data_IF_150711818817
#
_entry.id   IF_150711818817
#
_cell.length_a   1.000
_cell.length_b   1.000
_cell.length_c   1.000
_cell.angle_alpha   90.00
_cell.angle_beta   90.00
_cell.angle_gamma   90.00
#
_symmetry.space_group_name_H-M   'P 1'
#
loop_
_entity.id
_entity.type
_entity.pdbx_description
1 polymer ?
#
# COMPACT_ATOMS: atom_id res chain seq x y z
N UNK A 1 -1.64 0.19 6.25
CA UNK A 1 -3.20 -0.07 7.40
C UNK A 1 -4.33 -0.12 6.49
N UNK A 2 -4.42 1.35 6.29
CA UNK A 2 -6.03 1.04 5.23
C UNK A 2 -5.93 0.40 3.79
N UNK A 3 -4.86 0.34 3.30
CA UNK A 3 -4.41 -0.61 1.96
C UNK A 3 -4.83 -2.33 2.93
N UNK A 4 -4.44 -2.86 3.92
CA UNK A 4 -4.63 -3.87 4.27
C UNK A 4 -5.94 -4.12 4.12
N UNK A 5 -6.85 -3.30 5.26
CA UNK A 5 -8.43 -3.42 5.65
C UNK A 5 -9.18 -3.43 3.95
N UNK A 6 -8.73 -2.50 3.19
CA UNK A 6 -9.15 -2.27 1.81
C UNK A 6 -8.88 -3.82 1.22
N UNK A 7 -7.73 -4.80 0.91
CA UNK A 7 -7.63 -5.57 0.49
C UNK A 7 -8.26 -7.03 1.26
N UNK A 8 -8.14 -7.08 2.25
CA UNK A 8 -9.19 -7.93 3.44
C UNK A 8 -11.00 -7.88 3.25
N UNK A 9 -11.17 -6.75 3.05
CA UNK A 9 -12.94 -6.75 2.44
C UNK A 9 -13.02 -6.99 0.93
N UNK A 10 -12.08 -6.67 0.18
CA UNK A 10 -11.99 -7.26 -1.10
C UNK A 10 -12.04 -9.00 -0.93
N UNK A 11 -11.13 -9.46 -0.66
CA UNK A 11 -11.12 -10.76 -0.64
C UNK A 11 -12.01 -11.52 -0.07
N UNK A 12 -12.85 -11.13 1.29
CA UNK A 12 -13.75 -11.83 1.37
C UNK A 12 -15.11 -11.17 0.23
N UNK A 13 -15.06 -10.54 0.26
CA UNK A 13 -16.10 -10.48 -1.26
C UNK A 13 -15.90 -11.28 -2.12
N UNK A 14 -15.08 -11.20 -3.10
CA UNK A 14 -14.41 -12.02 -4.11
C UNK A 14 -13.87 -13.52 -4.23
N UNK A 15 -13.33 -13.76 -2.98
CA UNK A 15 -13.13 -15.05 -2.94
C UNK A 15 -13.32 -16.02 -2.64
N UNK A 16 -14.09 -17.02 -3.45
CA UNK A 16 -15.02 -18.28 -2.78
C UNK A 16 -13.92 -18.88 -1.36
N UNK A 17 -13.43 -18.54 -1.09
CA UNK A 17 -12.72 -19.67 0.11
C UNK A 17 -12.80 -18.46 1.64
N UNK A 18 -13.10 -17.46 1.30
CA UNK A 18 -13.13 -16.02 2.30
C UNK A 18 -14.94 -15.81 2.49
N UNK A 19 -15.77 -16.70 1.63
CA UNK A 19 -17.07 -16.48 2.20
C UNK A 19 -17.34 -16.88 3.70
N UNK A 20 -18.14 -15.55 4.26
CA UNK A 20 -18.65 -15.80 5.07
C UNK A 20 -17.48 -15.69 6.70
N UNK A 21 -16.20 -15.65 6.25
CA UNK A 21 -15.12 -15.20 7.06
C UNK A 21 -15.10 -14.00 7.91
N UNK A 22 -15.20 -13.38 9.00
CA UNK A 22 -14.66 -12.33 9.51
C UNK A 22 -13.49 -12.15 8.74
N UNK A 23 -13.09 -10.65 8.91
CA UNK A 23 -11.48 -10.04 8.19
C UNK A 23 -10.50 -10.23 8.88
N UNK A 24 -10.79 -11.04 10.47
CA UNK A 24 -9.45 -11.25 11.02
C UNK A 24 -9.62 -12.93 11.23
N UNK A 25 -10.56 -13.31 10.98
CA UNK A 25 -9.98 -15.21 9.93
C UNK A 25 -9.29 -15.16 8.37
N UNK A 26 -9.72 -14.33 8.29
CA UNK A 26 -9.08 -13.90 6.60
C UNK A 26 -7.61 -13.64 6.79
N UNK A 27 -7.28 -13.13 8.03
CA UNK A 27 -6.08 -11.80 8.03
C UNK A 27 -5.13 -13.30 8.90
N UNK A 28 -6.05 -14.53 9.87
CA UNK A 28 -5.03 -15.20 10.83
C UNK A 28 -4.84 -16.35 9.66
N UNK A 29 -4.78 -16.54 8.32
CA UNK A 29 -4.27 -17.43 7.61
C UNK A 29 -2.44 -16.75 7.19
N UNK A 30 -1.59 -17.09 7.81
CA UNK A 30 -0.71 -17.03 7.79
C UNK A 30 0.28 -17.09 6.40
N UNK A 31 0.02 -18.00 5.52
CA UNK A 31 0.27 -17.64 3.98
C UNK A 31 0.13 -17.02 3.69
N UNK A 32 -1.56 -16.52 3.62
CA UNK A 32 -2.62 -15.30 2.72
C UNK A 32 -1.65 -14.10 3.60
N UNK A 33 -1.66 -14.12 4.80
CA UNK A 33 -0.74 -12.84 5.49
C UNK A 33 0.16 -12.40 4.89
N UNK A 34 1.01 -13.21 5.22
CA UNK A 34 2.65 -12.88 4.83
C UNK A 34 3.08 -12.49 3.37
N UNK A 35 2.29 -13.50 2.44
CA UNK A 35 2.54 -13.20 1.22
C UNK A 35 1.53 -11.71 0.83
N UNK A 36 0.65 -11.49 0.93
CA UNK A 36 -0.04 -10.23 0.37
C UNK A 36 -0.14 -9.03 1.29
N UNK A 37 -0.23 -9.34 2.67
CA UNK A 37 -0.68 -8.46 3.57
C UNK A 37 0.73 -7.47 4.52
N UNK A 38 1.38 -8.19 4.57
CA UNK A 38 2.61 -7.71 5.58
C UNK A 38 3.81 -7.46 4.73
N UNK A 39 3.61 -5.83 5.34
CA UNK A 39 4.65 -4.83 4.84
C UNK A 39 4.95 -4.80 3.45
N UNK A 40 3.55 -5.09 2.35
CA UNK A 40 3.87 -5.33 1.15
C UNK A 40 4.08 -3.94 0.39
N UNK A 41 4.49 -2.58 0.91
CA UNK A 41 4.68 -1.85 0.39
C UNK A 41 5.99 -1.40 0.08
N UNK A 42 6.90 -1.42 1.53
CA UNK A 42 8.34 -1.73 1.94
C UNK A 42 8.56 -2.70 0.71
N UNK A 43 8.66 -4.16 0.37
CA UNK A 43 8.36 -5.52 -0.50
C UNK A 43 8.39 -4.84 -1.85
N UNK A 44 7.43 -3.96 -1.95
CA UNK A 44 7.14 -3.59 -3.43
C UNK A 44 8.21 -2.73 -4.15
N UNK A 45 8.74 -1.74 -3.18
CA UNK A 45 10.09 -0.69 -3.23
C UNK A 45 11.30 -1.49 -2.62
N UNK A 46 11.53 -2.39 -2.32
CA UNK A 46 12.79 -2.86 -1.66
C UNK A 46 12.72 -3.99 -2.37
N UNK A 47 12.18 -5.50 -3.11
CA UNK A 47 12.42 -6.11 -4.12
C UNK A 47 13.46 -6.03 -4.86
N UNK A 48 14.53 -7.00 -4.74
CA UNK A 48 15.29 -7.23 -5.84
C UNK A 48 15.25 -8.45 -6.86
N UNK A 49 15.63 -7.86 -8.23
CA UNK A 49 15.57 -9.12 -8.61
C UNK A 49 15.86 -10.75 -8.24
N UNK A 50 17.00 -10.88 -7.57
CA UNK A 50 17.07 -12.44 -7.10
C UNK A 50 16.01 -12.49 -6.24
N UNK A 51 15.08 -12.08 -5.06
CA UNK A 51 14.01 -12.04 -4.58
C UNK A 51 12.70 -12.59 -5.06
N UNK A 52 12.40 -12.46 -6.27
CA UNK A 52 11.69 -12.87 -7.26
C UNK A 52 11.44 -14.55 -7.20
N UNK A 53 13.41 -14.64 -7.02
CA UNK A 53 13.18 -16.49 -7.19
C UNK A 53 13.17 -17.25 -5.62
N UNK A 54 13.58 -16.48 -5.18
CA UNK A 54 14.17 -16.61 -3.30
C UNK A 54 12.74 -16.04 -2.08
N UNK A 55 11.77 -15.40 -2.37
CA UNK A 55 11.08 -14.50 -1.47
C UNK A 55 11.80 -13.82 -0.43
N UNK A 56 11.18 -12.56 -0.67
CA UNK A 56 11.59 -11.51 0.32
C UNK A 56 11.95 -12.10 1.52
N UNK A 57 13.14 -11.99 2.35
CA UNK A 57 13.84 -12.46 3.64
C UNK A 57 13.24 -11.91 4.64
N UNK A 58 12.99 -10.71 4.88
CA UNK A 58 12.59 -10.02 5.67
C UNK A 58 12.38 -8.36 5.96
N UNK A 59 11.47 -7.93 6.60
CA UNK A 59 11.14 -6.36 6.96
C UNK A 59 12.11 -5.41 7.67
N UNK A 60 13.43 -5.47 7.13
CA UNK A 60 14.28 -4.73 8.68
C UNK A 60 14.56 -3.07 8.28
N UNK A 61 15.32 -2.55 8.88
CA UNK A 61 15.94 -1.00 8.62
C UNK A 61 16.13 -0.91 7.67
N UNK A 62 17.53 -1.76 6.90
CA UNK A 62 17.97 -1.92 5.66
C UNK A 62 17.22 -1.65 4.75
N UNK A 63 15.74 -2.89 4.64
CA UNK A 63 14.96 -2.64 3.40
C UNK A 63 13.79 -1.32 3.73
N UNK A 64 13.50 -1.00 4.76
CA UNK A 64 12.94 -0.01 4.76
C UNK A 64 13.73 1.46 3.92
N UNK A 65 14.65 1.48 4.18
CA UNK A 65 15.46 2.54 4.20
C UNK A 65 15.63 2.47 2.46
N UNK A 66 16.02 1.00 2.24
CA UNK A 66 15.64 1.12 0.35
C UNK A 66 14.67 1.00 -0.09
N UNK A 67 13.59 0.54 0.39
CA UNK A 67 11.86 1.67 -0.31
C UNK A 67 12.36 3.23 -0.29
N UNK A 68 12.30 3.64 0.86
CA UNK A 68 11.92 5.07 1.00
C UNK A 68 13.13 5.40 -0.28
N UNK A 69 14.76 4.84 -0.52
CA UNK A 69 15.87 5.62 -1.41
C UNK A 69 15.02 5.10 -2.63
N UNK A 70 14.36 4.43 -3.35
CA UNK A 70 13.66 3.80 -4.36
C UNK A 70 12.95 4.90 -4.52
N UNK A 71 11.65 4.94 -3.52
CA UNK A 71 10.45 6.31 -3.59
C UNK A 71 11.00 7.50 -4.13
N UNK A 72 12.35 8.17 -4.08
CA UNK A 72 12.59 9.22 -4.00
C UNK A 72 13.43 9.63 -4.95
N UNK A 73 14.13 8.25 -5.95
CA UNK A 73 14.58 8.53 -6.73
C UNK A 73 13.53 8.29 -8.10
N UNK A 74 12.17 8.15 -7.84
CA UNK A 74 10.96 7.94 -9.11
C UNK A 74 10.74 9.60 -9.05
N UNK A 75 10.32 9.93 -10.78
CA UNK A 75 10.35 11.17 -11.09
C UNK A 75 9.14 11.39 -10.61
N UNK A 76 7.94 10.83 -10.77
CA UNK A 76 6.57 10.37 -10.14
C UNK A 76 6.27 9.97 -8.64
N UNK A 77 5.63 10.47 -7.92
CA UNK A 77 4.71 9.49 -6.82
C UNK A 77 3.75 10.48 -6.41
N UNK A 78 2.72 9.77 -6.13
CA UNK A 78 1.24 9.99 -5.36
C UNK A 78 0.91 9.08 -4.94
N UNK A 79 -0.05 9.81 -3.71
CA UNK A 79 -0.78 9.16 -2.47
C UNK A 79 -2.22 9.06 -3.26
N UNK A 80 -3.08 7.76 -2.87
CA UNK A 80 -4.45 7.63 -3.14
C UNK A 80 -5.42 8.79 -2.94
N UNK A 81 -5.30 8.99 -1.29
CA UNK A 81 -5.86 10.12 -1.25
C UNK A 81 -6.10 11.28 -1.62
N UNK A 82 -4.91 11.49 -2.56
CA UNK A 82 -4.67 13.22 -3.32
C UNK A 82 -4.74 12.20 -4.85
N UNK A 83 -5.47 11.74 -5.39
CA UNK A 83 -5.41 10.77 -6.58
C UNK A 83 -6.06 12.04 -7.55
N UNK A 84 -6.83 12.63 -7.56
CA UNK A 84 -7.35 13.08 -8.42
C UNK A 84 -6.26 14.64 -8.90
N UNK A 85 -5.55 15.56 -7.63
CA UNK A 85 -4.78 16.39 -7.87
C UNK A 85 -3.49 15.88 -8.42
N UNK A 86 -3.16 14.52 -8.47
CA UNK A 86 -2.22 14.00 -8.65
C UNK A 86 -2.30 13.83 -10.05
N UNK A 87 -3.23 13.26 -10.64
CA UNK A 87 -3.38 13.61 -12.13
C UNK A 87 -3.56 14.35 -12.92
N UNK A 88 -4.17 15.59 -12.25
CA UNK A 88 -4.44 16.79 -12.76
C UNK A 88 -2.49 17.75 -12.72
N UNK A 89 -1.61 17.29 -12.04
CA UNK A 89 -0.27 17.71 -11.82
C UNK A 89 0.60 16.59 -12.94
N UNK A 90 0.32 15.47 -13.26
CA UNK A 90 0.73 14.40 -14.40
C UNK A 90 0.09 15.38 -15.79
N UNK A 91 -0.53 15.80 -15.80
CA UNK A 91 -1.72 15.93 -17.19
C UNK A 91 -1.06 17.53 -17.46
N UNK A 92 -0.59 18.20 -16.48
CA UNK A 92 0.19 19.54 -16.29
C UNK A 92 1.72 19.31 -17.02
N UNK A 93 2.74 18.27 -16.23
CA UNK A 93 3.60 18.45 -17.07
C UNK A 93 4.13 17.72 -17.29
N UNK A 94 3.25 17.05 -18.21
CA UNK A 94 3.72 16.14 -18.85
C UNK A 94 2.76 16.20 -20.62
N UNK A 95 1.63 16.59 -20.35
CA UNK A 95 0.82 17.27 -21.62
C UNK A 95 -0.20 15.99 -21.59
N UNK A 96 0.04 15.12 -20.99
CA UNK A 96 -1.11 13.54 -21.26
C UNK A 96 -2.44 14.48 -21.02
N UNK A 97 -2.97 12.97 -21.71
CA UNK A 97 -4.69 13.44 -21.62
C UNK A 97 -4.90 11.94 -20.87
N UNK A 98 -5.28 11.77 -19.76
CA UNK A 98 -5.37 10.81 -18.31
C UNK A 98 -6.74 10.40 -18.84
N UNK A 99 -7.99 11.14 -18.73
CA UNK A 99 -9.33 10.78 -19.05
C UNK A 99 -10.02 10.96 -17.77
N UNK A 100 -11.25 10.56 -17.80
CA UNK A 100 -11.72 10.71 -16.19
C UNK A 100 -11.69 9.51 -15.32
N UNK A 101 -11.39 10.17 -14.23
CA UNK A 101 -11.14 8.91 -13.47
C UNK A 101 -12.10 7.73 -13.16
N UNK A 102 -11.25 6.96 -13.28
CA UNK A 102 -12.42 5.26 -12.63
C UNK A 102 -11.97 4.72 -11.85
N UNK A 103 -12.83 4.98 -10.96
CA UNK A 103 -12.31 4.16 -9.58
C UNK A 103 -13.34 2.60 -9.59
N UNK A 104 -12.32 1.85 -9.51
CA UNK A 104 -12.25 0.02 -9.38
C UNK A 104 -11.83 -0.18 -7.99
N UNK A 105 -12.80 -1.79 -7.13
CA UNK A 105 -12.58 -2.41 -6.35
C UNK A 105 -12.65 -1.81 -4.89
N UNK A 106 -13.89 -0.30 -5.31
CA UNK A 106 -14.31 -0.10 -4.17
C UNK A 106 -14.77 -0.87 -3.01
N UNK A 107 -14.13 -0.77 -1.87
CA UNK A 107 -14.75 -1.62 -0.83
C UNK A 107 -15.84 -0.12 0.01
N UNK A 108 -16.62 -1.04 0.91
CA UNK A 108 -17.07 0.20 1.76
C UNK A 108 -16.13 0.13 3.29
N UNK A 109 -15.95 1.17 3.45
CA UNK A 109 -15.22 1.47 4.85
C UNK A 109 -16.10 1.34 5.89
N UNK A 110 -16.23 -0.10 6.22
CA UNK A 110 -17.11 -0.71 7.39
C UNK A 110 -15.95 -0.75 8.78
N UNK A 111 -16.91 -0.36 10.04
CA UNK A 111 -16.19 0.29 11.37
C UNK A 111 -15.53 -1.41 11.47
N UNK A 112 -14.02 -1.16 12.07
CA UNK A 112 -13.38 -2.65 12.51
C UNK A 112 -12.76 -2.69 14.39
N UNK A 113 -12.61 -3.41 14.54
CA UNK A 113 -12.44 -3.94 16.11
C UNK A 113 -11.21 -2.98 16.29
N UNK A 114 -11.41 -2.29 16.72
CA UNK A 114 -9.64 -1.33 17.41
C UNK A 114 -8.51 -1.69 17.54
N UNK A 115 -8.67 -3.23 18.37
CA UNK A 115 -7.69 -3.92 18.53
C UNK A 115 -7.12 -4.68 17.15
N UNK A 116 -8.03 -4.93 16.31
CA UNK A 116 -7.95 -5.84 15.35
C UNK A 116 -6.89 -5.04 14.72
N UNK A 117 -7.42 -3.51 14.58
CA UNK A 117 -7.07 -2.56 13.48
C UNK A 117 -5.34 -2.14 13.84
N UNK A 118 -5.23 -1.85 15.64
CA UNK A 118 -4.26 -1.82 16.27
C UNK A 118 -2.74 -3.09 15.66
N UNK A 119 -3.25 -4.07 15.73
CA UNK A 119 -2.52 -5.46 15.20
C UNK A 119 -2.55 -5.51 14.15
N UNK A 120 -3.39 -4.84 12.98
CA UNK A 120 -2.83 -4.44 11.83
C UNK A 120 -1.76 -3.55 10.95
N UNK A 121 -1.67 -2.41 12.28
CA UNK A 121 -0.37 -1.65 11.86
C UNK A 121 0.46 -1.73 12.74
N UNK A 122 0.55 -2.45 13.87
CA UNK A 122 1.89 -3.08 14.05
C UNK A 122 2.83 -4.17 13.14
N UNK A 123 1.68 -5.54 12.67
CA UNK A 123 2.16 -6.31 11.37
C UNK A 123 2.79 -5.97 10.24
N UNK A 124 2.36 -4.27 9.93
CA UNK A 124 2.56 -3.56 8.98
C UNK A 124 3.48 -2.20 9.22
N UNK A 125 4.59 -2.19 10.27
CA UNK A 125 5.05 -0.73 10.53
C UNK A 125 5.70 -0.39 9.73
N UNK A 126 6.01 -1.26 9.30
CA UNK A 126 7.36 -1.02 8.11
C UNK A 126 6.39 -0.06 6.70
N UNK A 127 5.24 -0.78 6.41
CA UNK A 127 4.72 0.04 5.82
C UNK A 127 4.12 1.58 6.11
N UNK A 128 4.10 1.45 7.22
CA UNK A 128 3.45 2.91 8.65
C UNK A 128 4.39 3.57 8.08
N UNK A 129 5.55 3.49 8.33
CA UNK A 129 6.77 4.35 7.98
C UNK A 129 6.91 4.59 7.14
N UNK A 130 7.23 3.54 6.04
CA UNK A 130 6.78 4.30 4.27
C UNK A 130 6.16 5.28 3.96
N UNK A 131 4.78 4.97 4.26
CA UNK A 131 3.93 5.54 3.50
C UNK A 131 3.88 7.73 4.11
N UNK A 132 3.86 7.68 6.29
CA UNK A 132 4.10 8.49 6.31
C UNK A 132 5.56 9.34 5.83
N UNK A 133 6.90 8.57 5.28
CA UNK A 133 8.06 9.34 4.54
C UNK A 133 6.93 9.70 3.11
N UNK A 134 6.36 8.45 1.96
CA UNK A 134 5.86 8.99 0.92
C UNK A 134 5.22 10.34 1.09
N UNK A 135 3.94 10.57 1.94
CA UNK A 135 4.03 11.89 2.37
C UNK A 135 4.31 12.73 2.76
N UNK A 136 5.27 12.99 3.41
CA UNK A 136 6.24 13.78 3.16
C UNK A 136 6.85 14.63 2.34
N UNK A 137 7.24 13.18 1.62
CA UNK A 137 8.09 13.44 0.04
C UNK A 137 7.12 14.37 -0.85
N UNK A 138 5.88 13.92 -0.99
CA UNK A 138 5.29 14.67 -1.67
C UNK A 138 4.57 15.80 -1.75
N UNK A 139 4.19 16.04 -0.18
CA UNK A 139 3.65 17.28 0.43
C UNK A 139 5.07 18.12 -0.05
N UNK A 140 6.75 17.80 -0.03
CA UNK A 140 7.81 18.84 -0.61
C UNK A 140 8.10 18.98 -1.94
N UNK A 141 7.56 18.40 -2.79
CA UNK A 141 7.37 18.31 -4.32
C UNK A 141 6.51 19.65 -4.52
N UNK A 142 5.58 18.96 -4.09
CA UNK A 142 4.26 20.59 -4.66
C UNK A 142 4.90 21.68 -3.60
N UNK A 143 5.56 21.94 -2.90
CA UNK A 143 5.80 23.37 -2.54
C UNK A 143 7.01 23.57 -3.47
N UNK A 144 8.18 23.03 -4.04
CA UNK A 144 8.73 23.20 -4.81
C UNK A 144 8.97 23.35 -6.14
N UNK A 145 7.20 23.15 -6.65
CA UNK A 145 7.04 23.31 -8.39
C UNK A 145 6.34 24.21 -8.47
#
# INVERSE_FOLDING_TARGET
MERTLSFLRQQQRETPRFTGMSLEQIYDDDDFRWSLLTNYMVRQFSIELREFRDGPQWFDEERIDMAKANLEAMDVVGLQDDFEDFCRALEARFGWDLGEPVRINQTTPEPVDPSFRERVAEDNFADVELYRFAADLVRGRRQSS
#
